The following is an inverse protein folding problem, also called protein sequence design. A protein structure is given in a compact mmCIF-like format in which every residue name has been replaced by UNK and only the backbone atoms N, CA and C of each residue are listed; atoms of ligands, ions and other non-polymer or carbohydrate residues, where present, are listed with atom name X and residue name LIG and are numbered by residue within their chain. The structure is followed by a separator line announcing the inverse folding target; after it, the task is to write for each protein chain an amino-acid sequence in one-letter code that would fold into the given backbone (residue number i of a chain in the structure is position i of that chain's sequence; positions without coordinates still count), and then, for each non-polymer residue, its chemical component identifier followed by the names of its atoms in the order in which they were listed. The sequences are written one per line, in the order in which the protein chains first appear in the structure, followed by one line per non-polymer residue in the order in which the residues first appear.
data_IF_960359598007
#
_entry.id   IF_960359598007
#
_cell.length_a   1.000
_cell.length_b   1.000
_cell.length_c   1.000
_cell.angle_alpha   90.00
_cell.angle_beta   90.00
_cell.angle_gamma   90.00
#
_symmetry.space_group_name_H-M   'P 1'
#
loop_
_entity.id
_entity.type
_entity.pdbx_description
1 polymer ?
#
# COMPACT_ATOMS: atom_id res chain seq x y z
N UNK A 1 32.78 17.96 -7.09
CA UNK A 1 31.84 19.27 -6.91
C UNK A 1 31.03 20.13 -7.99
N UNK A 2 29.79 19.85 -7.73
CA UNK A 2 28.65 20.51 -9.04
C UNK A 2 29.01 21.94 -8.39
N UNK A 3 29.03 22.76 -9.45
CA UNK A 3 29.01 24.07 -9.27
C UNK A 3 27.76 24.43 -10.01
N UNK A 4 26.51 25.39 -9.21
CA UNK A 4 25.75 26.19 -9.97
C UNK A 4 26.06 27.50 -9.71
N UNK A 5 25.86 28.62 -10.67
CA UNK A 5 26.07 29.77 -10.67
C UNK A 5 24.77 30.42 -10.19
N UNK A 6 24.90 31.38 -8.99
CA UNK A 6 24.06 32.36 -8.53
C UNK A 6 24.67 31.89 -6.66
N UNK A 7 25.99 32.62 -6.12
CA UNK A 7 25.83 32.55 -4.70
C UNK A 7 25.77 31.12 -4.26
N UNK A 8 27.11 30.83 -4.98
CA UNK A 8 27.36 28.96 -5.09
C UNK A 8 27.28 28.47 -3.70
N UNK A 9 26.23 27.92 -4.20
CA UNK A 9 25.80 26.40 -3.70
C UNK A 9 26.34 24.66 -3.73
N UNK A 10 26.95 24.31 -2.72
CA UNK A 10 27.57 23.13 -2.77
C UNK A 10 26.95 22.28 -2.28
N UNK A 11 26.51 21.27 -2.98
CA UNK A 11 25.93 19.74 -3.05
C UNK A 11 27.01 18.36 -2.27
N UNK A 12 27.20 18.24 -1.37
CA UNK A 12 28.21 16.69 -0.82
C UNK A 12 27.34 16.04 -1.69
N UNK A 13 28.12 14.84 -1.34
CA UNK A 13 27.39 13.14 -1.78
C UNK A 13 27.30 12.54 -0.69
N UNK A 14 25.89 11.86 -0.64
CA UNK A 14 26.17 10.65 0.76
C UNK A 14 26.40 9.39 0.26
N UNK A 15 26.13 8.44 1.39
CA UNK A 15 26.43 7.39 1.58
C UNK A 15 25.55 6.84 2.41
N UNK A 16 25.04 5.53 1.81
CA UNK A 16 23.85 5.04 1.89
C UNK A 16 24.29 3.66 1.90
N UNK A 17 23.55 2.55 2.80
CA UNK A 17 23.90 1.31 3.14
C UNK A 17 22.55 0.50 1.50
N UNK A 18 22.89 -0.57 1.11
CA UNK A 18 22.09 -1.50 0.03
C UNK A 18 20.62 -1.49 0.69
N UNK A 19 20.05 -1.29 2.25
CA UNK A 19 19.22 -1.19 3.02
C UNK A 19 18.60 0.40 2.99
N UNK A 20 19.14 0.88 2.83
CA UNK A 20 18.74 2.41 2.56
C UNK A 20 19.31 3.51 3.89
N UNK A 21 19.98 2.59 4.94
CA UNK A 21 20.11 3.59 5.98
C UNK A 21 21.78 4.50 5.62
N UNK A 22 21.13 5.72 5.43
CA UNK A 22 22.33 7.01 5.64
C UNK A 22 23.32 6.57 6.77
N UNK A 23 24.54 6.67 6.14
CA UNK A 23 25.42 6.69 6.92
C UNK A 23 26.14 8.29 7.05
N UNK A 24 26.28 8.39 5.66
CA UNK A 24 26.90 9.85 6.13
C UNK A 24 26.35 10.90 5.16
N UNK A 25 25.85 11.99 5.54
CA UNK A 25 25.32 12.82 4.45
C UNK A 25 25.78 13.90 3.72
N UNK A 26 27.47 13.90 4.07
CA UNK A 26 28.34 14.68 4.13
C UNK A 26 29.73 13.84 3.33
N UNK A 27 29.72 12.80 2.58
CA UNK A 27 31.12 11.68 2.56
C UNK A 27 31.88 12.48 2.09
N UNK A 28 32.46 13.61 1.31
CA UNK A 28 33.48 14.42 1.26
C UNK A 28 33.93 15.35 2.69
N UNK A 29 33.22 15.72 3.23
CA UNK A 29 33.16 17.05 4.02
C UNK A 29 33.72 16.30 5.72
N UNK A 30 33.09 15.20 5.97
CA UNK A 30 33.02 14.55 6.86
C UNK A 30 33.50 12.92 6.59
N UNK A 31 34.67 13.22 6.13
CA UNK A 31 35.05 11.63 5.91
C UNK A 31 35.61 10.67 6.85
N UNK A 32 35.32 10.76 8.32
CA UNK A 32 35.58 10.43 9.40
C UNK A 32 34.64 9.39 9.30
N UNK A 33 33.09 10.02 9.21
CA UNK A 33 32.26 9.32 9.48
C UNK A 33 31.66 8.19 8.49
N UNK A 34 32.64 7.81 7.51
CA UNK A 34 31.93 6.69 6.45
C UNK A 34 32.18 5.72 6.78
N UNK A 35 31.56 4.63 6.48
CA UNK A 35 31.83 3.21 6.97
C UNK A 35 31.60 2.36 5.58
N UNK A 36 32.57 1.55 5.46
CA UNK A 36 32.38 0.48 4.13
C UNK A 36 31.36 -0.73 4.28
N UNK A 37 30.42 -0.79 5.68
CA UNK A 37 29.77 -1.51 5.62
C UNK A 37 28.52 -0.84 6.63
N UNK A 38 27.42 -0.95 6.75
CA UNK A 38 26.42 -0.67 7.58
C UNK A 38 26.58 -1.01 9.08
N UNK A 39 26.64 0.18 9.88
CA UNK A 39 27.17 -0.38 11.46
C UNK A 39 25.67 -1.07 12.10
N UNK A 40 24.37 -0.46 11.47
CA UNK A 40 22.96 -1.36 11.79
C UNK A 40 22.70 -2.43 11.30
N UNK A 41 23.44 -2.83 9.98
CA UNK A 41 22.24 -3.98 9.52
C UNK A 41 23.89 -4.93 8.90
N UNK A 42 25.17 -4.28 8.57
CA UNK A 42 26.02 -5.31 7.53
C UNK A 42 25.94 -4.83 6.63
N UNK A 43 24.86 -4.28 5.70
CA UNK A 43 25.01 -4.17 4.63
C UNK A 43 25.99 -3.37 4.00
N UNK A 44 26.77 -3.41 2.46
CA UNK A 44 27.60 -2.95 1.73
C UNK A 44 26.86 -1.34 1.64
N UNK A 45 27.89 -0.49 1.52
CA UNK A 45 27.58 1.07 1.24
C UNK A 45 27.94 1.59 0.05
N UNK A 46 26.89 2.21 -0.96
CA UNK A 46 27.02 3.18 -1.76
C UNK A 46 27.08 4.82 -2.13
N UNK A 47 27.97 5.25 -2.87
CA UNK A 47 27.68 7.02 -2.98
C UNK A 47 27.29 7.19 -4.25
N UNK A 48 27.01 5.97 -5.13
CA UNK A 48 26.87 6.52 -6.32
C UNK A 48 24.98 5.59 -6.73
N UNK A 49 24.51 6.61 -8.04
CA UNK A 49 23.74 5.36 -8.96
C UNK A 49 24.49 4.07 -9.21
N UNK A 50 23.74 2.70 -9.03
CA UNK A 50 24.22 1.51 -9.68
C UNK A 50 24.10 0.68 -10.99
N UNK A 51 23.38 2.11 -11.37
CA UNK A 51 23.13 1.91 -13.10
C UNK A 51 24.32 2.47 -13.55
N UNK A 52 24.83 1.42 -14.15
CA UNK A 52 26.35 1.94 -15.00
C UNK A 52 26.06 2.73 -16.11
N UNK A 53 24.96 3.21 -16.74
CA UNK A 53 24.45 4.33 -17.59
C UNK A 53 24.56 5.84 -17.13
N UNK A 54 24.05 5.78 -15.88
CA UNK A 54 24.24 6.62 -14.99
C UNK A 54 25.53 7.38 -14.01
N UNK A 55 26.13 6.67 -12.98
CA UNK A 55 26.67 6.81 -11.87
C UNK A 55 27.24 7.62 -11.77
N UNK A 56 25.68 8.59 -11.44
CA UNK A 56 26.10 9.72 -10.96
C UNK A 56 25.48 9.76 -8.95
N UNK A 57 26.83 10.76 -8.19
CA UNK A 57 26.69 10.95 -6.92
C UNK A 57 25.49 10.65 -6.16
N UNK A 58 25.11 10.06 -5.38
CA UNK A 58 24.01 10.26 -4.36
C UNK A 58 23.64 11.43 -3.56
N UNK A 59 23.21 12.20 -3.92
CA UNK A 59 22.73 13.68 -3.40
C UNK A 59 23.05 14.06 -1.99
N UNK A 60 24.02 14.70 -1.22
CA UNK A 60 23.57 14.70 0.07
C UNK A 60 23.15 16.05 0.28
N UNK A 61 23.96 16.52 1.53
CA UNK A 61 23.41 17.63 2.05
C UNK A 61 23.53 18.85 1.28
N UNK A 62 23.19 19.99 0.70
CA UNK A 62 23.36 21.13 0.43
C UNK A 62 23.51 22.30 1.20
N UNK A 63 25.00 23.14 1.02
CA UNK A 63 25.24 24.14 1.57
C UNK A 63 25.58 25.56 1.39
N UNK A 64 25.10 26.52 1.40
CA UNK A 64 25.72 27.75 1.11
C UNK A 64 27.40 27.95 0.84
N UNK A 65 27.52 28.74 0.55
CA UNK A 65 29.50 29.28 0.13
C UNK A 65 29.87 29.95 1.74
N UNK A 66 28.62 29.84 2.76
CA UNK A 66 29.23 30.21 3.80
C UNK A 66 29.25 29.25 4.78
N UNK A 67 29.12 27.85 4.29
CA UNK A 67 29.08 26.10 4.95
C UNK A 67 27.39 26.08 5.52
N UNK A 68 26.80 26.68 6.01
CA UNK A 68 25.44 27.02 6.44
C UNK A 68 24.88 25.72 5.52
N UNK A 69 24.17 24.83 6.33
CA UNK A 69 23.41 23.56 5.25
C UNK A 69 22.09 24.40 4.95
N UNK A 70 21.34 24.34 3.94
CA UNK A 70 20.23 24.94 3.19
C UNK A 70 19.47 23.70 3.06
N UNK A 71 19.68 22.60 2.61
CA UNK A 71 18.91 21.33 2.76
C UNK A 71 19.91 20.14 3.29
N UNK A 72 18.90 19.46 4.47
CA UNK A 72 19.34 18.31 5.18
C UNK A 72 18.66 16.91 4.68
N UNK A 73 19.43 16.24 3.96
CA UNK A 73 19.43 14.78 3.36
C UNK A 73 19.28 13.70 4.22
N UNK A 74 18.37 13.28 5.45
CA UNK A 74 17.96 12.58 6.35
C UNK A 74 17.56 11.03 6.08
N UNK A 75 17.37 10.95 4.78
CA UNK A 75 16.75 9.48 4.16
C UNK A 75 17.38 9.62 2.93
N UNK A 76 17.40 8.49 2.71
CA UNK A 76 18.03 8.00 1.25
C UNK A 76 17.01 7.99 0.26
N UNK A 77 17.19 8.22 -1.32
CA UNK A 77 16.28 9.04 -2.14
C UNK A 77 15.99 7.37 -2.70
N UNK A 78 14.64 7.09 -2.82
CA UNK A 78 14.19 5.91 -3.44
C UNK A 78 14.58 5.82 -4.84
N UNK A 79 14.28 6.93 -5.64
CA UNK A 79 14.74 6.64 -7.54
C UNK A 79 16.26 7.70 -7.24
N UNK A 80 17.07 7.38 -8.44
CA UNK A 80 18.12 8.29 -8.85
C UNK A 80 17.27 9.93 -9.27
N UNK A 81 17.53 10.52 -8.95
CA UNK A 81 17.32 11.87 -9.38
C UNK A 81 18.20 12.23 -10.90
N UNK A 82 19.12 11.58 -11.55
CA UNK A 82 19.29 11.80 -12.80
C UNK A 82 18.99 10.90 -13.72
N UNK A 83 18.76 9.61 -13.54
CA UNK A 83 18.33 8.36 -14.19
C UNK A 83 16.89 7.72 -14.52
N UNK A 84 16.47 8.29 -13.16
CA UNK A 84 15.35 8.09 -12.45
C UNK A 84 14.84 6.40 -12.22
N UNK A 85 16.19 5.76 -12.01
CA UNK A 85 15.75 4.39 -11.66
C UNK A 85 15.38 3.86 -10.54
N UNK A 86 15.11 3.05 -9.66
CA UNK A 86 15.15 2.62 -8.40
C UNK A 86 16.24 2.07 -8.01
N UNK A 87 16.53 2.72 -6.53
CA UNK A 87 17.80 2.21 -5.69
C UNK A 87 17.30 1.20 -5.06
N UNK A 88 18.58 0.31 -4.41
CA UNK A 88 18.12 -0.84 -4.24
C UNK A 88 17.81 -1.43 -3.30
N UNK A 89 17.22 -0.22 -2.07
CA UNK A 89 16.77 0.23 -1.17
C UNK A 89 15.57 0.26 -1.04
N UNK A 90 14.75 0.82 -2.39
CA UNK A 90 13.31 0.99 -2.77
C UNK A 90 12.77 -0.21 -2.20
N UNK A 91 11.60 -0.23 -1.86
CA UNK A 91 10.92 -1.46 -1.53
C UNK A 91 10.11 -1.20 -2.24
N UNK A 92 10.29 -1.60 -3.58
CA UNK A 92 9.01 -2.40 -4.40
C UNK A 92 8.22 -3.68 -3.64
N UNK A 93 7.33 -3.32 -3.01
CA UNK A 93 6.56 -4.77 -2.06
C UNK A 93 6.41 -5.62 -2.98
N UNK A 94 5.99 -5.26 -4.39
CA UNK A 94 5.44 -6.00 -5.33
C UNK A 94 6.32 -7.15 -5.90
N UNK A 95 7.97 -6.68 -5.75
CA UNK A 95 8.64 -7.43 -5.78
C UNK A 95 9.12 -8.45 -5.08
N UNK A 96 9.37 -7.90 -3.79
CA UNK A 96 9.33 -9.34 -3.00
C UNK A 96 8.48 -10.17 -2.85
N UNK A 97 7.36 -9.98 -3.24
CA UNK A 97 6.02 -11.50 -3.51
C UNK A 97 6.58 -12.23 -4.53
N UNK A 98 7.18 -11.47 -5.59
CA UNK A 98 7.97 -12.23 -7.22
C UNK A 98 8.72 -13.33 -6.64
N UNK A 99 9.90 -12.87 -5.77
CA UNK A 99 11.46 -13.63 -5.66
C UNK A 99 11.49 -14.87 -4.35
N UNK A 100 9.84 -14.62 -3.52
CA UNK A 100 9.64 -15.61 -2.65
C UNK A 100 8.82 -16.76 -2.70
N UNK A 101 8.19 -16.50 -4.05
CA UNK A 101 6.92 -17.32 -4.81
C UNK A 101 5.63 -17.28 -4.17
N UNK A 102 5.63 -16.25 -3.11
CA UNK A 102 4.08 -15.65 -2.39
C UNK A 102 3.53 -15.14 -4.04
N UNK A 103 1.88 -15.29 -4.01
CA UNK A 103 0.71 -14.86 -4.47
C UNK A 103 0.85 -13.13 -4.47
N UNK A 104 0.93 -12.26 -5.38
CA UNK A 104 0.62 -10.80 -5.43
C UNK A 104 -0.43 -10.59 -4.45
N UNK A 105 -0.35 -9.48 -3.57
CA UNK A 105 -1.32 -9.13 -2.27
C UNK A 105 -2.83 -9.70 -3.63
N UNK A 106 -3.28 -8.65 -4.34
CA UNK A 106 -4.62 -8.94 -5.08
C UNK A 106 -5.02 -10.35 -5.34
N UNK A 107 -4.15 -11.45 -5.51
CA UNK A 107 -4.30 -12.46 -6.21
C UNK A 107 -5.26 -13.46 -4.83
N UNK A 108 -4.22 -13.24 -4.33
CA UNK A 108 -4.32 -14.15 -2.60
C UNK A 108 -5.79 -13.31 -2.13
N UNK A 109 -6.03 -12.01 -2.25
CA UNK A 109 -7.17 -11.43 -1.97
C UNK A 109 -8.45 -12.32 -2.39
N UNK A 110 -7.93 -12.22 -4.05
CA UNK A 110 -9.13 -12.85 -5.26
C UNK A 110 -9.22 -14.28 -4.43
N UNK A 111 -8.52 -15.14 -4.50
CA UNK A 111 -8.58 -16.26 -3.51
C UNK A 111 -9.24 -16.96 -2.19
N UNK A 112 -9.02 -15.73 -1.58
CA UNK A 112 -9.79 -15.41 -0.33
C UNK A 112 -11.17 -15.56 -0.12
N UNK A 113 -11.70 -14.16 -1.36
CA UNK A 113 -12.70 -14.09 -0.98
C UNK A 113 -13.40 -15.18 -2.46
N UNK A 114 -12.92 -15.58 -3.35
CA UNK A 114 -13.65 -16.75 -4.36
C UNK A 114 -13.84 -18.04 -3.20
N UNK A 115 -12.74 -18.22 -2.06
CA UNK A 115 -13.29 -19.25 -1.37
C UNK A 115 -14.13 -18.78 -0.31
N UNK A 116 -14.36 -17.62 0.08
CA UNK A 116 -15.83 -17.01 1.10
C UNK A 116 -16.48 -17.80 1.57
N UNK A 117 -17.84 -17.85 0.39
CA UNK A 117 -18.53 -18.79 0.57
C UNK A 117 -18.82 -19.99 0.94
N UNK A 118 -17.84 -20.73 0.25
CA UNK A 118 -16.99 -22.41 0.69
C UNK A 118 -17.21 -22.28 2.02
N UNK A 119 -16.42 -21.45 2.94
CA UNK A 119 -15.57 -21.27 4.39
C UNK A 119 -16.94 -21.22 5.10
N UNK A 120 -17.88 -20.19 4.59
CA UNK A 120 -19.24 -19.79 5.21
C UNK A 120 -20.26 -21.23 5.44
N UNK A 121 -19.82 -22.00 3.93
CA UNK A 121 -21.13 -23.31 4.09
C UNK A 121 -20.27 -24.29 5.06
N UNK A 122 -18.87 -24.44 5.48
CA UNK A 122 -18.52 -25.20 6.10
C UNK A 122 -18.67 -25.02 7.63
N UNK A 123 -18.29 -24.02 8.30
CA UNK A 123 -18.66 -23.13 9.50
C UNK A 123 -20.05 -23.64 9.89
N UNK A 124 -21.14 -23.08 8.75
CA UNK A 124 -22.59 -23.91 9.19
C UNK A 124 -22.73 -25.57 9.29
N UNK A 125 -21.66 -26.36 9.15
CA UNK A 125 -22.12 -27.74 9.05
C UNK A 125 -21.01 -27.69 10.05
N UNK A 126 -21.79 -27.56 11.10
CA UNK A 126 -21.22 -28.49 12.47
C UNK A 126 -21.88 -29.70 12.88
N UNK A 127 -20.74 -30.66 13.78
CA UNK A 127 -20.84 -31.84 14.47
C UNK A 127 -21.91 -31.47 15.50
N UNK A 128 -22.97 -32.26 15.59
CA UNK A 128 -24.44 -32.14 16.62
C UNK A 128 -25.06 -30.36 16.83
N UNK A 129 -24.84 -29.87 15.57
CA UNK A 129 -25.92 -28.84 15.43
C UNK A 129 -24.93 -27.82 16.58
N UNK A 130 -24.02 -28.03 17.35
CA UNK A 130 -23.15 -26.80 17.74
C UNK A 130 -23.46 -25.47 17.14
N UNK A 131 -23.55 -24.04 17.90
CA UNK A 131 -23.61 -22.89 17.37
C UNK A 131 -21.82 -22.60 16.78
N UNK A 132 -21.89 -21.21 15.95
CA UNK A 132 -20.98 -21.10 15.03
C UNK A 132 -21.45 -19.97 14.78
N UNK A 133 -19.79 -19.57 14.06
CA UNK A 133 -20.08 -17.91 13.43
C UNK A 133 -21.42 -17.70 12.26
N UNK A 134 -22.60 -16.83 12.98
CA UNK A 134 -23.53 -17.23 11.65
C UNK A 134 -23.42 -15.75 10.90
N UNK A 135 -23.19 -16.01 9.65
CA UNK A 135 -23.02 -14.85 8.61
C UNK A 135 -24.72 -14.31 8.63
N UNK A 136 -24.88 -13.08 9.06
CA UNK A 136 -26.65 -12.34 8.71
C UNK A 136 -26.20 -11.06 7.77
N UNK A 137 -25.10 -10.14 8.48
CA UNK A 137 -25.20 -9.10 7.81
C UNK A 137 -23.34 -8.86 7.36
N UNK A 138 -23.40 -7.39 6.95
CA UNK A 138 -22.05 -7.36 6.61
C UNK A 138 -21.32 -7.00 7.89
N UNK A 139 -21.02 -7.11 9.17
CA UNK A 139 -20.02 -7.11 9.87
C UNK A 139 -19.60 -8.56 10.04
N UNK A 140 -20.42 -9.61 9.97
CA UNK A 140 -20.18 -11.01 9.91
C UNK A 140 -19.36 -11.01 9.38
N UNK A 141 -19.17 -10.59 8.27
CA UNK A 141 -18.52 -10.88 6.67
C UNK A 141 -17.36 -10.35 7.57
N UNK A 142 -16.97 -9.22 7.68
CA UNK A 142 -16.35 -8.32 7.80
C UNK A 142 -15.09 -9.50 9.19
N UNK A 143 -15.86 -9.71 10.20
CA UNK A 143 -15.34 -11.10 11.47
C UNK A 143 -14.86 -11.97 10.75
N UNK A 144 -15.51 -12.53 9.58
CA UNK A 144 -14.59 -13.96 8.94
C UNK A 144 -13.99 -13.14 8.37
N UNK A 145 -13.97 -12.25 7.15
CA UNK A 145 -12.91 -12.09 6.38
C UNK A 145 -11.71 -11.20 7.22
N UNK A 146 -11.75 -10.75 8.08
CA UNK A 146 -10.47 -10.23 9.09
C UNK A 146 -9.41 -11.55 9.61
N UNK A 147 -10.24 -12.97 10.15
CA UNK A 147 -9.57 -13.81 10.23
C UNK A 147 -8.89 -14.46 9.59
N UNK A 148 -9.39 -14.68 7.82
CA UNK A 148 -8.76 -14.88 6.87
C UNK A 148 -7.41 -14.09 6.32
N UNK A 149 -7.29 -12.92 6.83
CA UNK A 149 -6.43 -11.91 6.19
C UNK A 149 -5.41 -12.51 6.85
N UNK A 150 -5.19 -12.41 8.21
CA UNK A 150 -4.19 -12.33 9.21
C UNK A 150 -3.75 -13.66 8.28
N UNK A 151 -3.90 -14.59 8.02
CA UNK A 151 -2.95 -15.71 7.19
C UNK A 151 -1.80 -15.12 6.35
N UNK A 152 -2.25 -13.54 5.63
CA UNK A 152 -1.55 -13.47 4.90
C UNK A 152 -0.99 -11.91 4.99
N UNK A 153 -1.13 -11.44 5.66
CA UNK A 153 -1.18 -10.11 6.10
C UNK A 153 -0.92 -9.77 7.33
N UNK A 154 0.10 -8.47 7.50
CA UNK A 154 1.17 -8.31 8.76
C UNK A 154 0.08 -6.73 9.28
N UNK A 155 0.02 -5.99 8.72
CA UNK A 155 -0.55 -4.61 9.50
C UNK A 155 -1.74 -4.78 8.91
N UNK A 156 -2.89 -4.85 9.71
CA UNK A 156 -4.16 -5.32 8.88
C UNK A 156 -4.78 -4.48 10.20
N UNK A 157 -5.73 -3.05 9.78
CA UNK A 157 -6.21 -1.87 10.14
C UNK A 157 -7.40 -2.45 10.32
N UNK A 158 -8.72 -2.05 10.82
CA UNK A 158 -10.11 -2.05 11.53
C UNK A 158 -10.75 -0.66 11.54
N UNK A 159 -11.67 -0.56 10.44
CA UNK A 159 -12.42 0.95 10.34
C UNK A 159 -11.32 2.50 10.52
N UNK A 160 -10.13 1.91 9.92
CA UNK A 160 -9.52 3.25 9.36
C UNK A 160 -9.79 4.52 9.11
N UNK A 161 -9.88 5.24 10.15
CA UNK A 161 -10.26 6.81 9.52
C UNK A 161 -9.67 7.39 8.19
N UNK A 162 -10.51 8.19 7.12
CA UNK A 162 -9.54 8.41 6.18
C UNK A 162 -9.17 9.77 6.74
N UNK A 163 -8.50 11.15 5.88
CA UNK A 163 -8.36 12.16 6.31
C UNK A 163 -9.55 13.51 6.08
N UNK A 164 -9.82 14.19 6.46
CA UNK A 164 -11.17 14.55 7.08
C UNK A 164 -11.65 15.33 5.60
N UNK A 165 -12.28 14.75 4.70
CA UNK A 165 -12.97 15.33 3.80
C UNK A 165 -14.47 15.67 4.55
N UNK A 166 -14.81 17.16 4.48
CA UNK A 166 -15.81 17.84 4.69
C UNK A 166 -16.68 17.15 5.58
N UNK A 167 -16.79 17.20 6.95
CA UNK A 167 -17.60 16.81 8.26
C UNK A 167 -18.29 15.66 8.85
N UNK A 168 -17.42 14.79 8.17
CA UNK A 168 -17.35 13.75 9.26
C UNK A 168 -15.97 12.72 8.47
N UNK A 169 -15.69 12.03 9.20
CA UNK A 169 -14.19 10.95 9.26
C UNK A 169 -14.97 9.85 8.88
N UNK A 170 -14.45 9.58 7.07
CA UNK A 170 -15.02 8.14 6.67
C UNK A 170 -14.31 6.92 7.00
N UNK A 171 -14.49 5.85 7.09
CA UNK A 171 -14.04 4.45 7.77
C UNK A 171 -13.63 3.87 7.08
N UNK A 172 -12.74 3.00 6.15
CA UNK A 172 -12.40 2.16 5.92
C UNK A 172 -13.12 1.14 6.62
N UNK A 173 -13.39 -0.48 6.05
CA UNK A 173 -13.83 -1.26 6.96
C UNK A 173 -12.05 -1.94 7.69
N UNK A 174 -11.40 -1.91 6.23
CA UNK A 174 -10.10 -2.57 6.37
C UNK A 174 -8.98 -1.87 5.62
N UNK A 175 -7.70 -1.72 5.94
CA UNK A 175 -6.71 -0.98 5.62
C UNK A 175 -5.46 -2.04 5.94
N UNK A 176 -5.15 -2.89 4.68
CA UNK A 176 -3.65 -3.73 4.52
C UNK A 176 -2.70 -2.81 4.45
N UNK A 177 -1.77 -1.91 5.43
CA UNK A 177 -1.15 -1.08 5.22
C UNK A 177 0.20 -1.12 4.41
N UNK A 178 0.69 -2.25 4.84
CA UNK A 178 1.95 -1.97 3.82
C UNK A 178 1.72 -2.07 2.17
N UNK A 179 0.65 -3.12 2.10
CA UNK A 179 -0.05 -3.33 0.66
C UNK A 179 -0.30 -2.06 0.27
N UNK A 180 -0.69 -1.37 0.86
CA UNK A 180 -1.71 -0.04 0.62
C UNK A 180 -3.46 -0.61 -0.16
N UNK A 181 -4.11 -1.40 0.61
CA UNK A 181 -5.35 -1.31 -0.15
C UNK A 181 -6.08 -1.37 0.93
N UNK A 182 -7.37 -0.62 0.71
CA UNK A 182 -8.27 0.09 1.38
C UNK A 182 -9.13 -1.67 1.30
N UNK A 183 -10.09 -2.15 1.87
CA UNK A 183 -11.05 -3.20 2.12
C UNK A 183 -12.27 -2.18 2.14
N UNK A 184 -13.37 -2.87 1.29
CA UNK A 184 -15.11 -2.06 1.45
C UNK A 184 -15.47 -3.34 1.06
N UNK A 185 -16.52 -3.85 2.60
CA UNK A 185 -17.17 -4.74 2.80
C UNK A 185 -18.84 -4.54 2.58
N UNK A 186 -19.71 -5.17 1.78
CA UNK A 186 -20.93 -5.37 1.47
C UNK A 186 -21.36 -6.73 1.79
N UNK A 187 -22.93 -6.58 2.56
CA UNK A 187 -23.60 -7.86 2.27
C UNK A 187 -24.78 -7.53 1.93
N UNK A 188 -25.60 -8.22 0.75
CA UNK A 188 -26.95 -7.89 0.39
C UNK A 188 -27.85 -8.80 1.32
N UNK A 189 -28.28 -7.76 1.60
CA UNK A 189 -30.15 -8.22 2.60
C UNK A 189 -31.38 -7.33 1.76
N UNK A 190 -32.28 -8.20 2.51
CA UNK A 190 -34.12 -7.24 2.16
C UNK A 190 -33.56 -5.92 2.25
N UNK A 191 -33.71 -5.18 1.11
CA UNK A 191 -33.50 -3.52 0.91
C UNK A 191 -32.35 -3.04 0.53
N UNK A 192 -31.10 -3.91 0.21
CA UNK A 192 -29.72 -3.37 -0.22
C UNK A 192 -29.66 -4.34 -0.98
N UNK A 193 -29.52 -4.37 -2.43
CA UNK A 193 -29.09 -5.31 -3.19
C UNK A 193 -28.60 -3.74 -4.76
N UNK A 194 -28.93 -4.22 -6.02
CA UNK A 194 -27.87 -3.82 -6.95
C UNK A 194 -27.68 -2.27 -7.19
N UNK A 195 -28.65 -1.38 -6.57
CA UNK A 195 -29.13 -0.03 -6.87
C UNK A 195 -28.37 0.38 -5.54
N UNK A 196 -28.80 -0.09 -4.35
CA UNK A 196 -28.17 0.17 -3.16
C UNK A 196 -26.90 -0.10 -2.67
N UNK A 197 -26.76 -1.16 -3.05
CA UNK A 197 -24.95 -1.16 -2.69
C UNK A 197 -24.12 -0.20 -3.55
N UNK A 198 -24.83 -0.10 -5.09
CA UNK A 198 -23.96 0.69 -6.37
C UNK A 198 -23.92 1.78 -5.58
N UNK A 199 -25.47 2.68 -5.23
CA UNK A 199 -24.41 4.36 -4.83
C UNK A 199 -24.04 4.15 -3.05
N UNK A 200 -23.71 3.23 -2.05
CA UNK A 200 -23.11 2.94 -1.22
C UNK A 200 -21.64 3.65 -1.38
N UNK A 201 -21.79 2.41 -2.65
CA UNK A 201 -19.60 2.13 -2.85
C UNK A 201 -19.31 3.23 -3.79
N UNK A 202 -20.22 4.41 -4.58
CA UNK A 202 -19.51 5.79 -5.02
C UNK A 202 -19.46 6.13 -4.39
N UNK A 203 -19.74 5.99 -3.07
CA UNK A 203 -19.60 7.33 -2.07
C UNK A 203 -18.24 7.09 -1.39
N UNK A 204 -17.92 5.61 -1.17
CA UNK A 204 -16.92 5.69 -0.17
C UNK A 204 -15.51 5.36 -1.54
N UNK A 205 -15.53 5.19 -2.62
CA UNK A 205 -14.92 5.27 -3.51
C UNK A 205 -14.32 6.62 -3.75
N UNK A 206 -14.96 7.37 -3.55
CA UNK A 206 -15.18 9.15 -3.48
C UNK A 206 -14.50 9.39 -2.18
N UNK A 207 -14.77 8.80 -1.04
CA UNK A 207 -14.25 9.28 -0.15
C UNK A 207 -12.92 8.76 0.51
N UNK A 208 -12.48 7.69 -0.15
CA UNK A 208 -11.08 6.52 0.52
C UNK A 208 -9.92 7.33 -0.78
N UNK A 209 -10.07 7.88 -1.96
CA UNK A 209 -9.84 8.43 -3.16
C UNK A 209 -8.94 9.73 -2.30
N UNK A 210 -8.82 10.50 -1.15
CA UNK A 210 -8.09 11.18 -0.14
C UNK A 210 -7.19 10.67 0.50
N UNK A 211 -7.11 9.31 0.70
CA UNK A 211 -6.36 8.67 1.70
C UNK A 211 -4.96 8.43 1.25
N UNK A 212 -3.64 8.45 1.77
CA UNK A 212 -2.57 8.56 1.45
C UNK A 212 -1.88 7.18 1.27
N UNK A 213 -2.41 6.26 2.35
CA UNK A 213 -2.03 4.76 2.00
C UNK A 213 -2.75 3.70 1.76
N UNK A 214 -3.93 4.23 0.54
CA UNK A 214 -4.78 3.75 -0.04
C UNK A 214 -4.66 3.71 -1.60
N UNK A 215 -3.84 3.13 -2.49
CA UNK A 215 -3.53 2.86 -3.41
C UNK A 215 -4.65 2.34 -4.60
N UNK A 216 -4.86 1.38 -3.79
CA UNK A 216 -6.23 0.66 -4.47
C UNK A 216 -7.49 -0.33 -3.57
N UNK A 217 -8.21 0.22 -3.95
CA UNK A 217 -9.51 -0.17 -3.36
C UNK A 217 -10.59 -1.49 -3.67
N UNK A 218 -9.94 -2.68 -2.62
CA UNK A 218 -11.19 -3.58 -3.23
C UNK A 218 -12.55 -3.25 -2.47
N UNK A 219 -13.53 -3.63 -3.56
CA UNK A 219 -15.29 -3.82 -2.77
C UNK A 219 -15.47 -5.67 -3.12
N UNK A 220 -15.38 -6.03 -1.92
CA UNK A 220 -15.95 -6.82 -1.40
C UNK A 220 -17.12 -7.10 -1.20
N UNK A 221 -18.30 -7.63 -2.12
CA UNK A 221 -19.35 -7.58 -2.07
C UNK A 221 -20.53 -9.10 -1.91
N UNK A 222 -20.46 -10.06 -0.52
CA UNK A 222 -20.97 -10.84 -0.61
C UNK A 222 -22.38 -10.71 -0.31
N UNK A 223 -23.21 -11.73 -1.67
CA UNK A 223 -24.55 -12.56 -2.24
C UNK A 223 -25.03 -13.77 -1.95
N UNK A 224 -25.22 -14.00 -0.97
CA UNK A 224 -25.55 -15.37 -0.36
C UNK A 224 -26.96 -16.19 -1.05
N UNK A 225 -27.39 -14.92 -1.81
CA UNK A 225 -28.50 -15.17 -1.52
C UNK A 225 -29.04 -14.94 -3.79
N UNK A 226 -27.82 -14.81 -4.28
CA UNK A 226 -28.03 -13.82 -5.60
C UNK A 226 -29.20 -12.63 -5.72
N UNK A 227 -29.33 -11.73 -5.00
CA UNK A 227 -30.00 -10.67 -5.24
C UNK A 227 -29.43 -9.71 -5.62
N UNK A 228 -28.10 -9.76 -6.57
CA UNK A 228 -27.53 -8.82 -7.35
C UNK A 228 -27.78 -9.01 -8.30
N UNK A 229 -29.05 -8.44 -9.78
CA UNK A 229 -29.31 -9.45 -10.81
C UNK A 229 -28.49 -9.18 -12.12
N UNK A 230 -27.65 -7.84 -11.97
CA UNK A 230 -26.41 -7.61 -13.02
C UNK A 230 -24.94 -7.36 -12.83
N UNK A 231 -24.57 -8.37 -11.75
CA UNK A 231 -23.34 -8.56 -11.39
C UNK A 231 -22.42 -7.62 -12.34
N UNK A 232 -22.43 -8.13 -13.72
CA UNK A 232 -21.21 -7.32 -14.26
C UNK A 232 -21.56 -6.18 -14.83
N UNK A 233 -22.30 -6.14 -14.60
CA UNK A 233 -22.99 -4.57 -14.97
C UNK A 233 -22.72 -3.28 -13.81
N UNK A 234 -22.65 -3.96 -12.88
CA UNK A 234 -22.17 -3.00 -11.37
C UNK A 234 -21.14 -3.49 -11.44
N UNK A 235 -20.41 -4.14 -11.65
CA UNK A 235 -18.55 -4.45 -11.28
C UNK A 235 -18.26 -2.99 -11.86
N UNK A 236 -18.36 -3.12 -13.73
CA UNK A 236 -17.76 -2.30 -14.69
C UNK A 236 -18.68 -0.91 -13.98
N UNK A 237 -19.70 -0.55 -14.02
CA UNK A 237 -19.56 0.96 -12.96
C UNK A 237 -19.16 1.38 -12.55
N UNK A 238 -18.78 0.65 -11.43
CA UNK A 238 -18.05 0.42 -10.58
C UNK A 238 -16.74 0.66 -10.18
N UNK A 239 -16.12 -0.07 -10.89
CA UNK A 239 -14.88 0.35 -11.80
C UNK A 239 -14.23 1.36 -12.54
N UNK A 240 -15.28 1.67 -12.98
CA UNK A 240 -15.26 2.92 -14.01
C UNK A 240 -14.77 4.06 -13.48
N UNK A 241 -15.25 3.97 -12.00
CA UNK A 241 -15.44 5.30 -11.32
C UNK A 241 -13.09 5.13 -10.73
N UNK A 242 -12.98 4.36 -10.95
CA UNK A 242 -11.00 4.60 -10.88
C UNK A 242 -10.96 6.07 -12.02
N UNK A 243 -10.47 6.62 -11.41
CA UNK A 243 -9.62 8.06 -11.78
C UNK A 243 -8.82 8.71 -11.24
N UNK A 244 -7.62 8.89 -11.58
CA UNK A 244 -6.12 8.87 -10.85
C UNK A 244 -5.69 8.08 -10.22
N UNK A 245 -5.22 8.43 -9.09
CA UNK A 245 -4.22 7.62 -8.34
C UNK A 245 -4.85 6.10 -7.42
N UNK A 246 -6.35 6.15 -6.86
CA UNK A 246 -7.18 5.27 -6.60
C UNK A 246 -7.70 3.93 -7.63
N UNK A 247 -6.77 2.98 -7.99
CA UNK A 247 -7.41 1.59 -8.83
C UNK A 247 -8.35 0.81 -7.82
N UNK A 248 -9.56 0.72 -8.13
CA UNK A 248 -10.97 -0.06 -7.95
C UNK A 248 -11.04 -1.40 -8.37
N UNK A 249 -11.39 -2.78 -7.40
CA UNK A 249 -11.56 -3.66 -8.01
C UNK A 249 -12.66 -4.52 -7.38
N UNK A 250 -13.67 -4.57 -7.80
CA UNK A 250 -14.74 -5.49 -7.57
C UNK A 250 -14.88 -7.00 -7.74
N UNK A 251 -15.24 -7.68 -6.42
CA UNK A 251 -15.54 -8.87 -6.36
C UNK A 251 -17.03 -8.72 -5.71
N UNK A 252 -17.55 -9.61 -6.19
CA UNK A 252 -19.23 -10.53 -5.57
C UNK A 252 -19.01 -11.97 -5.78
N UNK A 253 -19.40 -12.63 -4.33
CA UNK A 253 -19.15 -13.26 -3.84
C UNK A 253 -20.57 -14.30 -3.55
N UNK A 254 -20.95 -15.29 -4.17
CA UNK A 254 -22.50 -15.47 -3.97
C UNK A 254 -22.49 -16.35 -2.10
#
# INVERSE_FOLDING_TARGET
MLKNRHGTEQQDTMQVCLNGHVINADYHKYSELNRHNCDRCGEKTITQCLNPECNKPIPGNLRKATGMIIESQQTAPDFCPYCSKAFPWHKNEAAKYLEIGIEKPIETLQKVISKFHSIVKKLRNRYNSRETLAVKDEYDVQDLLDALLVLYFEDIRREEPTPSYATKSAKIDFLLKYEKIGIEVKMTRKGLADKEIGEQLIIDIKKYKAHPDCETLICFIYDPEGKIRNPNALINDLQSQSKGELKTLVFINP
#
